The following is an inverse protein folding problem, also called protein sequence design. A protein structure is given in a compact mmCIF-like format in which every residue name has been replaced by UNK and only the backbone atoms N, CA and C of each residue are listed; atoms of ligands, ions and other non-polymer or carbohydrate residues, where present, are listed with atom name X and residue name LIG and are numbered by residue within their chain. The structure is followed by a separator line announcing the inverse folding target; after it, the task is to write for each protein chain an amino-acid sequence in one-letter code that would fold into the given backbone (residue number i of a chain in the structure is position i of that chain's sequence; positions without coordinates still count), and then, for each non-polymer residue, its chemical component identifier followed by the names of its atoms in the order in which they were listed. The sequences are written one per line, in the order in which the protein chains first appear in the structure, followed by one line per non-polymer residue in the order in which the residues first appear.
data_IF_107722723205
#
_entry.id   IF_107722723205
#
_cell.length_a   1.000
_cell.length_b   1.000
_cell.length_c   1.000
_cell.angle_alpha   90.00
_cell.angle_beta   90.00
_cell.angle_gamma   90.00
#
_symmetry.space_group_name_H-M   'P 1'
#
loop_
_entity.id
_entity.type
_entity.pdbx_description
1 polymer ?
#
# COMPACT_ATOMS: atom_id res chain seq x y z
N UNK A 1 3.68 3.99 18.50
CA UNK A 1 2.10 4.29 18.92
C UNK A 1 1.80 2.69 18.26
N UNK A 2 0.76 1.63 18.29
CA UNK A 2 0.78 0.74 17.78
C UNK A 2 -0.95 0.79 16.85
N UNK A 3 -0.92 0.43 15.85
CA UNK A 3 -2.16 0.20 15.17
C UNK A 3 -2.93 -0.91 15.52
N UNK A 4 -4.13 -1.13 15.67
CA UNK A 4 -4.95 -2.02 16.10
C UNK A 4 -5.58 -2.21 14.17
N UNK A 5 -5.30 -3.43 14.10
CA UNK A 5 -5.44 -4.21 12.52
C UNK A 5 -6.69 -4.81 12.82
N UNK A 6 -7.34 -4.95 11.63
CA UNK A 6 -8.39 -6.00 11.52
C UNK A 6 -8.06 -6.74 9.60
N UNK A 7 -7.97 -7.95 10.11
CA UNK A 7 -7.68 -8.31 8.59
C UNK A 7 -8.31 -9.15 7.94
N UNK A 8 -9.02 -9.50 6.69
CA UNK A 8 -10.13 -9.92 6.51
C UNK A 8 -9.43 -11.05 5.14
N UNK A 9 -9.40 -12.45 5.30
CA UNK A 9 -8.75 -13.17 4.32
C UNK A 9 -9.59 -13.65 3.54
N UNK A 10 -10.14 -13.13 2.25
CA UNK A 10 -10.95 -14.39 0.98
C UNK A 10 -10.03 -15.08 0.56
N UNK A 11 -10.62 -16.45 0.87
CA UNK A 11 -10.23 -17.72 0.79
C UNK A 11 -11.00 -18.51 0.31
N UNK A 12 -11.86 -18.38 -0.66
CA UNK A 12 -13.20 -19.26 -0.51
C UNK A 12 -12.82 -21.07 -0.85
N UNK A 13 -13.21 -21.58 -0.22
CA UNK A 13 -13.61 -23.39 -0.42
C UNK A 13 -14.04 -23.21 -2.24
N UNK A 14 -13.54 -24.24 -2.82
CA UNK A 14 -14.39 -24.61 -4.21
C UNK A 14 -14.66 -26.49 -4.32
N UNK A 15 -15.80 -26.38 -3.61
CA UNK A 15 -16.49 -27.55 -3.68
C UNK A 15 -16.40 -28.44 -4.81
N UNK A 16 -16.33 -27.74 -6.03
CA UNK A 16 -16.50 -28.74 -7.13
C UNK A 16 -14.80 -29.34 -7.57
N UNK A 17 -14.00 -28.74 -6.62
CA UNK A 17 -12.72 -29.04 -6.85
C UNK A 17 -11.97 -29.98 -5.86
N UNK A 18 -12.73 -30.64 -4.94
CA UNK A 18 -12.59 -31.41 -3.82
C UNK A 18 -12.84 -30.86 -2.56
N UNK A 19 -13.29 -29.46 -2.68
CA UNK A 19 -13.15 -28.77 -1.41
C UNK A 19 -12.36 -27.85 -0.94
N UNK A 20 -11.16 -28.23 -1.53
CA UNK A 20 -10.13 -27.26 -0.78
C UNK A 20 -10.05 -25.88 -1.06
N UNK A 21 -9.69 -24.55 -0.49
CA UNK A 21 -9.55 -23.86 -0.82
C UNK A 21 -8.92 -22.82 -2.03
N UNK A 22 -9.05 -21.78 -2.44
CA UNK A 22 -8.81 -21.06 -4.01
C UNK A 22 -7.30 -21.04 -3.83
N UNK A 23 -6.71 -20.56 -2.56
CA UNK A 23 -5.14 -20.83 -2.10
C UNK A 23 -4.53 -22.02 -2.46
N UNK A 24 -5.18 -23.11 -1.65
CA UNK A 24 -4.84 -24.26 -1.85
C UNK A 24 -4.88 -24.72 -3.75
N UNK A 25 -6.08 -24.74 -4.38
CA UNK A 25 -6.05 -25.32 -5.73
C UNK A 25 -4.82 -24.24 -6.74
N UNK A 26 -4.81 -23.11 -6.32
CA UNK A 26 -3.90 -22.14 -7.05
C UNK A 26 -2.46 -22.30 -6.29
N UNK A 27 -1.74 -22.54 -5.57
CA UNK A 27 -0.63 -22.52 -4.87
C UNK A 27 -0.18 -21.39 -4.56
N UNK A 28 -0.97 -20.57 -3.82
CA UNK A 28 -0.88 -19.27 -3.53
C UNK A 28 0.13 -18.91 -2.16
N UNK A 29 0.38 -17.90 -1.80
CA UNK A 29 1.33 -17.79 -0.93
C UNK A 29 0.79 -18.10 0.60
N UNK A 30 1.28 -18.15 1.39
CA UNK A 30 0.47 -18.44 3.12
C UNK A 30 0.13 -16.83 3.23
N UNK A 31 -1.22 -16.36 3.73
CA UNK A 31 -1.74 -14.94 4.14
C UNK A 31 -0.87 -14.78 5.47
N UNK A 32 -0.75 -15.18 6.46
CA UNK A 32 -0.18 -15.55 7.91
C UNK A 32 0.92 -15.16 7.57
N UNK A 33 1.92 -15.82 6.93
CA UNK A 33 3.42 -15.48 6.70
C UNK A 33 3.60 -13.92 5.85
N UNK A 34 2.54 -13.69 4.99
CA UNK A 34 2.73 -12.09 4.55
C UNK A 34 2.38 -11.35 5.34
N UNK A 35 1.42 -11.42 6.05
CA UNK A 35 0.96 -10.15 7.01
C UNK A 35 2.33 -9.96 8.18
N UNK A 36 2.80 -10.90 8.55
CA UNK A 36 3.33 -11.48 10.21
C UNK A 36 5.06 -10.51 9.29
N UNK A 37 5.43 -10.80 7.90
CA UNK A 37 6.92 -10.18 7.63
C UNK A 37 6.54 -8.86 6.94
N UNK A 38 5.65 -9.00 6.48
CA UNK A 38 5.12 -7.17 5.74
C UNK A 38 4.98 -6.20 6.66
N UNK A 39 4.08 -6.95 8.02
CA UNK A 39 4.52 -6.05 9.54
C UNK A 39 5.93 -6.12 9.92
N UNK A 40 6.91 -6.95 10.25
CA UNK A 40 8.00 -6.86 10.70
C UNK A 40 9.40 -5.71 9.62
N UNK A 41 8.57 -6.06 8.18
CA UNK A 41 9.67 -5.15 7.04
C UNK A 41 9.26 -3.65 7.19
N UNK A 42 7.44 -3.13 7.58
CA UNK A 42 7.47 -1.81 8.05
C UNK A 42 7.85 -1.21 8.95
N UNK A 43 8.19 -2.06 9.93
CA UNK A 43 8.58 -1.68 11.80
C UNK A 43 10.07 -1.69 11.31
N UNK A 44 10.68 -3.00 10.54
CA UNK A 44 12.68 -2.43 10.40
C UNK A 44 12.70 -1.30 9.70
N UNK A 45 11.91 -0.81 8.24
CA UNK A 45 11.68 0.49 7.39
C UNK A 45 11.78 1.82 8.02
N UNK A 46 11.07 1.63 9.00
CA UNK A 46 10.18 2.82 9.95
C UNK A 46 10.89 2.97 11.20
N UNK A 47 12.68 2.32 11.46
CA UNK A 47 13.09 2.72 12.38
C UNK A 47 12.36 2.28 14.10
N UNK A 48 11.35 0.92 13.65
CA UNK A 48 10.70 0.99 14.79
C UNK A 48 9.57 1.57 15.05
N UNK A 49 8.79 2.51 13.66
CA UNK A 49 7.84 3.30 14.26
C UNK A 49 6.32 3.01 14.03
N UNK A 50 6.43 1.73 12.80
CA UNK A 50 5.47 1.51 11.80
C UNK A 50 5.03 0.51 12.99
N UNK A 51 4.13 -0.03 14.12
CA UNK A 51 3.80 -0.91 14.52
C UNK A 51 2.01 -1.24 14.50
N UNK A 52 2.20 -2.36 13.91
CA UNK A 52 0.96 -3.23 14.04
C UNK A 52 0.27 -4.05 14.83
N UNK A 53 -0.72 -3.92 15.15
CA UNK A 53 -0.86 -5.08 16.11
C UNK A 53 -2.46 -6.22 14.83
N UNK A 54 -2.36 -7.05 14.87
CA UNK A 54 -3.59 -7.93 14.25
C UNK A 54 -4.48 -8.29 15.57
N UNK A 55 -5.81 -7.45 15.64
CA UNK A 55 -6.60 -7.84 16.84
C UNK A 55 -7.73 -9.01 16.51
N UNK A 56 -8.15 -8.75 14.74
CA UNK A 56 -9.15 -9.80 14.35
C UNK A 56 -8.49 -10.41 13.24
N UNK A 57 -8.42 -11.57 12.95
CA UNK A 57 -8.24 -11.62 11.52
C UNK A 57 -9.59 -13.03 11.21
N UNK A 58 -10.09 -12.37 10.17
CA UNK A 58 -11.81 -12.84 9.93
C UNK A 58 -10.64 -13.90 8.40
N UNK A 59 -11.62 -14.87 8.67
CA UNK A 59 -11.35 -15.70 7.55
C UNK A 59 -12.51 -16.09 6.55
N UNK A 60 -12.79 -15.72 5.41
CA UNK A 60 -13.95 -15.90 4.46
C UNK A 60 -13.68 -17.09 3.23
N UNK A 61 -14.24 -17.99 3.77
CA UNK A 61 -13.96 -19.15 3.08
C UNK A 61 -15.34 -19.95 2.29
N UNK A 62 -16.08 -19.05 2.56
CA UNK A 62 -17.40 -19.53 1.43
C UNK A 62 -17.51 -17.66 0.58
N UNK A 63 -18.13 -18.36 -0.97
CA UNK A 63 -18.62 -17.32 -1.78
C UNK A 63 -19.73 -16.49 -1.39
N UNK A 64 -20.88 -17.49 -0.56
CA UNK A 64 -21.64 -16.55 0.04
C UNK A 64 -21.08 -15.18 0.58
N UNK A 65 -20.07 -15.18 1.41
CA UNK A 65 -19.69 -14.03 1.90
C UNK A 65 -18.57 -13.11 1.41
N UNK A 66 -18.18 -13.54 0.06
CA UNK A 66 -17.61 -12.53 -0.83
C UNK A 66 -17.98 -11.51 -1.42
N UNK A 67 -17.77 -10.42 -1.11
CA UNK A 67 -17.43 -9.29 -1.49
C UNK A 67 -18.27 -8.91 -2.73
N UNK A 68 -19.11 -8.42 -2.48
CA UNK A 68 -20.31 -7.65 -3.42
C UNK A 68 -19.71 -6.51 -4.41
N UNK A 69 -19.61 -6.28 -5.68
CA UNK A 69 -19.41 -5.52 -6.66
C UNK A 69 -20.02 -4.34 -6.33
N UNK A 70 -19.34 -3.61 -6.94
CA UNK A 70 -20.20 -2.05 -6.88
C UNK A 70 -21.76 -2.09 -7.89
N UNK A 71 -22.00 -3.09 -8.87
CA UNK A 71 -23.36 -3.53 -9.29
C UNK A 71 -24.41 -4.58 -8.70
N UNK A 72 -23.55 -5.13 -7.54
CA UNK A 72 -24.44 -5.56 -6.60
C UNK A 72 -23.89 -7.44 -7.10
N UNK A 73 -22.79 -7.99 -8.04
CA UNK A 73 -22.56 -9.08 -8.38
C UNK A 73 -21.76 -9.72 -7.29
N UNK A 74 -21.77 -10.80 -6.72
CA UNK A 74 -20.91 -11.76 -5.70
C UNK A 74 -21.13 -12.62 -6.72
N UNK A 75 -19.28 -13.07 -6.55
CA UNK A 75 -18.50 -14.52 -6.74
C UNK A 75 -19.19 -15.33 -6.50
N UNK A 76 -19.56 -16.46 -7.28
CA UNK A 76 -19.80 -17.74 -6.76
C UNK A 76 -18.83 -18.61 -7.17
N UNK A 77 -18.99 -20.00 -6.79
CA UNK A 77 -17.43 -21.07 -7.30
C UNK A 77 -17.48 -21.27 -8.82
N UNK A 78 -19.12 -20.67 -9.52
CA UNK A 78 -19.22 -21.13 -10.90
C UNK A 78 -18.17 -20.31 -12.00
N UNK A 79 -18.54 -18.49 -11.73
CA UNK A 79 -18.57 -17.80 -12.18
C UNK A 79 -16.58 -17.49 -11.89
N UNK A 80 -16.41 -17.75 -10.42
CA UNK A 80 -14.47 -17.56 -10.22
C UNK A 80 -14.15 -18.56 -11.20
N UNK A 81 -14.18 -19.22 -10.85
CA UNK A 81 -13.68 -20.41 -11.77
C UNK A 81 -14.18 -20.15 -13.65
N UNK A 82 -14.89 -19.58 -14.07
CA UNK A 82 -15.11 -18.61 -15.25
C UNK A 82 -14.22 -17.97 -15.44
N UNK A 83 -13.95 -16.72 -14.86
CA UNK A 83 -12.72 -16.06 -15.25
C UNK A 83 -11.42 -16.22 -15.04
N UNK A 84 -11.07 -17.04 -14.19
CA UNK A 84 -9.77 -17.87 -14.17
C UNK A 84 -9.52 -18.62 -15.10
N UNK A 85 -10.44 -19.20 -15.42
CA UNK A 85 -9.93 -20.09 -16.78
C UNK A 85 -9.86 -19.21 -18.09
N UNK A 86 -10.66 -18.14 -18.32
CA UNK A 86 -10.22 -17.46 -19.38
C UNK A 86 -9.21 -16.48 -19.25
N UNK A 87 -9.11 -15.84 -18.15
CA UNK A 87 -7.57 -15.30 -17.29
C UNK A 87 -6.46 -16.33 -18.38
N UNK A 88 -6.09 -17.79 -17.98
CA UNK A 88 -5.48 -18.64 -18.24
C UNK A 88 -4.90 -19.11 -19.57
N UNK A 89 -6.26 -19.02 -20.24
CA UNK A 89 -6.28 -19.34 -21.46
C UNK A 89 -5.95 -17.70 -22.86
N UNK A 90 -5.18 -17.10 -21.64
CA UNK A 90 -5.12 -15.17 -22.95
C UNK A 90 -6.16 -14.75 -23.65
N UNK A 91 -7.45 -15.23 -23.03
CA UNK A 91 -8.37 -14.97 -23.65
C UNK A 91 -8.30 -13.47 -22.89
N UNK A 92 -8.69 -12.64 -23.12
CA UNK A 92 -8.50 -11.38 -22.56
C UNK A 92 -10.39 -11.61 -21.69
N UNK A 93 -9.87 -11.74 -20.78
CA UNK A 93 -11.04 -11.95 -19.87
C UNK A 93 -11.26 -10.40 -19.15
N UNK A 94 -12.25 -9.52 -19.68
CA UNK A 94 -12.37 -8.39 -19.54
C UNK A 94 -12.96 -8.76 -18.43
N UNK A 95 -11.97 -8.13 -17.11
CA UNK A 95 -12.70 -8.15 -15.99
C UNK A 95 -14.26 -7.47 -15.61
N UNK A 96 -14.26 -7.85 -14.85
CA UNK A 96 -15.76 -7.31 -15.05
C UNK A 96 -16.20 -5.99 -14.84
N UNK A 97 -17.09 -4.98 -15.27
CA UNK A 97 -17.08 -3.71 -15.54
C UNK A 97 -18.42 -3.47 -14.65
N UNK A 98 -18.35 -3.26 -13.59
CA UNK A 98 -17.42 -2.88 -12.51
C UNK A 98 -16.83 -4.12 -11.89
N UNK A 99 -15.43 -3.72 -12.11
CA UNK A 99 -14.98 -4.75 -11.41
C UNK A 99 -14.25 -4.50 -9.66
N UNK A 100 -15.03 -3.39 -8.89
CA UNK A 100 -14.09 -3.00 -7.71
C UNK A 100 -15.69 -3.64 -7.05
N UNK A 101 -14.64 -3.61 -5.27
CA UNK A 101 -16.21 -4.02 -4.37
C UNK A 101 -16.70 -2.92 -4.13
N UNK A 102 -17.97 -3.21 -3.39
CA UNK A 102 -19.26 -1.91 -3.16
C UNK A 102 -18.03 -1.72 -2.01
N UNK A 103 -17.52 -1.18 -1.35
CA UNK A 103 -17.11 -0.35 -0.32
C UNK A 103 -17.75 -0.10 1.14
N UNK A 104 -19.12 0.44 0.74
CA UNK A 104 -20.35 0.23 1.81
C UNK A 104 -20.37 -0.71 2.26
N UNK A 105 -21.06 -1.66 1.19
CA UNK A 105 -21.51 -3.02 1.92
C UNK A 105 -20.46 -3.83 2.60
N UNK A 106 -19.57 -3.38 2.15
CA UNK A 106 -18.84 -4.30 2.49
C UNK A 106 -18.26 -3.94 4.11
N UNK A 107 -17.94 -2.19 4.49
CA UNK A 107 -17.91 -1.73 5.76
C UNK A 107 -18.86 -2.20 6.45
N UNK A 108 -20.06 -2.00 5.95
CA UNK A 108 -21.27 -2.55 6.97
C UNK A 108 -21.19 -3.77 7.25
N UNK A 109 -21.10 -4.64 6.33
CA UNK A 109 -20.76 -6.48 7.05
C UNK A 109 -20.00 -6.29 7.71
N UNK A 110 -18.46 -5.97 8.18
CA UNK A 110 -17.71 -6.45 8.89
C UNK A 110 -17.96 -5.60 10.18
N UNK A 111 -18.79 -4.75 10.02
CA UNK A 111 -19.31 -3.29 11.08
C UNK A 111 -18.26 -2.42 11.16
N UNK A 112 -16.56 -1.69 9.90
CA UNK A 112 -16.02 -1.67 9.94
C UNK A 112 -16.09 -0.03 10.25
N UNK A 113 -17.25 0.77 10.17
CA UNK A 113 -17.44 2.18 10.85
C UNK A 113 -17.06 2.41 12.18
N UNK A 114 -18.15 1.28 12.89
CA UNK A 114 -18.59 1.25 14.66
C UNK A 114 -16.93 0.94 14.95
N UNK A 115 -16.11 0.03 14.88
CA UNK A 115 -15.16 -0.76 14.81
C UNK A 115 -14.26 0.68 14.97
N UNK A 116 -13.51 1.41 13.86
CA UNK A 116 -13.24 2.34 13.98
C UNK A 116 -13.27 3.50 14.74
N UNK A 117 -14.79 3.83 14.81
CA UNK A 117 -15.52 4.99 15.57
C UNK A 117 -14.81 5.26 17.20
N UNK A 118 -15.03 3.50 17.49
CA UNK A 118 -14.91 3.00 18.86
C UNK A 118 -13.69 2.67 19.52
N UNK A 119 -12.82 2.71 18.51
CA UNK A 119 -11.19 2.47 19.00
C UNK A 119 -11.23 1.24 18.79
N UNK A 120 -11.67 0.09 18.29
CA UNK A 120 -11.00 -1.26 18.16
C UNK A 120 -10.49 -1.65 17.29
N UNK A 121 -10.58 -0.95 16.18
CA UNK A 121 -9.52 -1.13 15.01
C UNK A 121 -9.09 0.48 14.14
N UNK A 122 -8.34 0.18 13.98
CA UNK A 122 -7.57 1.84 12.89
C UNK A 122 -7.31 1.57 11.69
N UNK A 123 -7.17 0.71 11.32
CA UNK A 123 -7.26 0.03 9.87
C UNK A 123 -7.38 -1.28 9.92
N UNK A 124 -7.81 -1.74 8.35
CA UNK A 124 -7.84 -2.92 7.34
C UNK A 124 -7.46 -3.24 7.04
N UNK A 125 -6.96 -4.48 6.34
CA UNK A 125 -6.39 -5.32 5.59
C UNK A 125 -6.95 -6.07 4.89
N UNK A 126 -7.36 -5.96 3.85
CA UNK A 126 -7.76 -7.47 2.91
C UNK A 126 -6.78 -8.10 2.62
N UNK A 127 -6.58 -9.24 2.28
CA UNK A 127 -5.77 -10.19 1.42
C UNK A 127 -6.55 -11.42 1.06
N UNK A 128 -6.41 -11.36 -0.38
CA UNK A 128 -7.00 -11.40 -0.81
C UNK A 128 -6.69 -12.82 -2.03
N UNK A 129 -7.07 -13.71 -2.84
CA UNK A 129 -7.00 -14.54 -4.10
C UNK A 129 -7.40 -13.81 -5.33
N UNK A 130 -6.59 -13.85 -6.53
CA UNK A 130 -6.80 -13.43 -7.57
C UNK A 130 -8.62 -12.60 -8.10
N UNK A 131 -8.95 -12.01 -8.25
CA UNK A 131 -9.76 -10.73 -8.80
C UNK A 131 -10.64 -10.75 -7.14
N UNK A 132 -10.31 -10.48 -6.28
CA UNK A 132 -11.10 -10.05 -5.13
C UNK A 132 -11.60 -8.07 -5.08
N UNK A 133 -11.04 -7.47 -6.32
CA UNK A 133 -12.06 -6.68 -6.71
C UNK A 133 -11.52 -5.76 -5.63
N UNK A 134 -10.26 -4.52 -5.69
CA UNK A 134 -10.41 -3.39 -5.17
C UNK A 134 -8.69 -3.23 -5.83
N UNK A 135 -8.79 -1.43 -5.57
CA UNK A 135 -7.60 -0.28 -5.42
C UNK A 135 -6.59 -1.29 -4.27
N UNK A 136 -5.38 -0.83 -4.40
CA UNK A 136 -4.15 -1.78 -3.42
C UNK A 136 -4.27 -0.74 -2.27
N UNK A 137 -4.85 0.74 -2.28
CA UNK A 137 -5.19 1.04 -0.51
C UNK A 137 -6.11 2.50 -1.51
N UNK A 138 -7.29 2.22 -0.27
CA UNK A 138 -8.37 4.01 -0.08
C UNK A 138 -8.46 3.96 1.11
N UNK A 139 -8.76 5.12 1.44
CA UNK A 139 -9.03 6.08 2.31
C UNK A 139 -10.24 6.56 2.71
N UNK A 140 -10.99 5.97 3.92
CA UNK A 140 -12.37 6.37 4.01
C UNK A 140 -12.48 6.99 5.84
N UNK A 141 -13.85 7.68 6.51
CA UNK A 141 -13.88 8.79 6.89
C UNK A 141 -13.87 10.03 6.72
N UNK A 142 -14.06 10.88 7.97
CA UNK A 142 -14.07 12.75 7.73
C UNK A 142 -13.12 12.82 7.50
N UNK A 143 -13.57 13.56 5.38
CA UNK A 143 -12.47 14.26 5.11
C UNK A 143 -10.98 13.80 4.84
N UNK A 144 -11.25 11.98 4.28
CA UNK A 144 -10.80 11.42 3.84
C UNK A 144 -10.11 11.90 2.31
N UNK A 145 -8.95 11.55 2.16
CA UNK A 145 -8.15 12.00 1.34
C UNK A 145 -7.58 10.57 -0.04
N UNK A 146 -6.61 11.43 -0.86
CA UNK A 146 -6.00 9.80 -1.75
C UNK A 146 -5.19 9.40 -1.24
N UNK A 147 -5.20 8.13 -1.19
CA UNK A 147 -4.35 7.04 -0.50
C UNK A 147 -3.95 5.79 -1.67
N UNK A 148 -3.70 5.97 -2.92
CA UNK A 148 -3.48 5.29 -4.36
C UNK A 148 -4.75 5.57 -4.96
N UNK A 149 -6.09 5.46 -4.55
CA UNK A 149 -7.42 5.63 -5.03
C UNK A 149 -7.94 6.96 -4.74
N UNK A 150 -8.54 7.45 -5.44
CA UNK A 150 -10.32 8.10 -4.85
C UNK A 150 -10.56 8.09 -3.41
N UNK A 151 -10.59 8.38 -2.65
CA UNK A 151 -11.23 8.03 -1.31
C UNK A 151 -12.99 7.74 -1.26
N UNK A 152 -13.33 6.74 0.09
CA UNK A 152 -14.51 6.41 -0.34
C UNK A 152 -15.61 7.60 0.22
N UNK A 153 -16.09 8.25 -0.69
CA UNK A 153 -17.55 9.01 -0.31
C UNK A 153 -18.35 8.80 0.84
N UNK A 154 -18.97 9.13 1.26
CA UNK A 154 -20.26 9.41 2.17
C UNK A 154 -19.83 8.55 3.29
N UNK A 155 -18.43 8.35 3.90
CA UNK A 155 -17.87 8.00 5.18
C UNK A 155 -17.75 8.88 6.60
N UNK A 156 -18.37 10.14 6.42
CA UNK A 156 -17.76 10.88 7.92
C UNK A 156 -18.33 10.04 8.88
N UNK A 157 -19.46 9.35 9.14
CA UNK A 157 -20.00 8.81 10.19
C UNK A 157 -19.00 7.68 11.06
N UNK A 158 -17.81 7.19 10.63
CA UNK A 158 -17.08 6.55 11.12
C UNK A 158 -16.36 7.46 12.16
N UNK A 159 -16.43 8.65 11.75
CA UNK A 159 -15.90 9.29 13.03
C UNK A 159 -14.59 9.88 13.18
N UNK A 160 -13.33 8.69 12.02
CA UNK A 160 -12.24 9.13 12.28
C UNK A 160 -11.92 8.45 10.43
N UNK A 161 -10.48 8.79 10.21
CA UNK A 161 -10.30 8.51 9.32
C UNK A 161 -9.45 6.97 9.02
N UNK A 162 -9.50 6.37 8.38
CA UNK A 162 -8.82 4.75 8.38
C UNK A 162 -8.93 4.21 6.74
N UNK A 163 -7.48 3.65 6.39
CA UNK A 163 -6.92 3.11 5.42
C UNK A 163 -7.43 1.70 5.46
N UNK A 164 -7.94 1.73 3.98
CA UNK A 164 -8.29 0.24 3.57
C UNK A 164 -7.43 -0.37 2.83
N UNK A 165 -6.20 -1.53 2.93
CA UNK A 165 -5.29 -1.76 2.26
C UNK A 165 -5.78 -2.92 1.55
N UNK A 166 -5.48 -3.95 0.14
CA UNK A 166 -5.73 -4.51 -0.06
C UNK A 166 -4.55 -5.60 -0.87
N UNK A 167 -4.01 -6.92 -0.29
CA UNK A 167 -2.92 -7.66 -0.76
C UNK A 167 -3.76 -8.59 -1.42
N UNK A 168 -2.75 -9.31 -2.38
CA UNK A 168 -3.01 -10.78 -3.48
C UNK A 168 -2.49 -11.65 -3.08
N UNK A 169 -2.39 -13.16 -2.50
CA UNK A 169 -1.84 -13.90 -2.32
C UNK A 169 -0.85 -14.70 -3.42
N UNK A 170 -1.58 -14.04 -4.63
CA UNK A 170 -0.64 -14.53 -5.76
C UNK A 170 0.78 -13.81 -5.96
N UNK A 171 1.13 -12.66 -4.71
CA UNK A 171 2.00 -11.75 -5.24
C UNK A 171 3.06 -12.02 -3.82
N UNK A 172 4.14 -11.46 -3.85
CA UNK A 172 4.98 -11.53 -2.54
C UNK A 172 5.39 -10.44 -1.72
N UNK A 173 6.01 -10.53 -0.52
CA UNK A 173 6.52 -9.15 -0.07
C UNK A 173 6.81 -7.82 -0.54
N UNK A 174 7.42 -8.28 -1.51
CA UNK A 174 7.61 -6.96 -2.81
C UNK A 174 6.47 -6.36 -2.91
N UNK A 175 5.43 -7.02 -3.52
CA UNK A 175 4.11 -5.95 -4.09
C UNK A 175 3.78 -5.43 -3.01
N UNK A 176 3.48 -6.14 -1.50
CA UNK A 176 2.82 -5.81 -0.36
C UNK A 176 3.54 -4.24 -0.08
N UNK A 177 4.84 -4.19 -0.23
CA UNK A 177 5.54 -2.85 0.46
C UNK A 177 5.23 -2.01 -0.82
N UNK A 178 5.35 -2.38 -2.18
CA UNK A 178 4.70 -1.26 -3.83
C UNK A 178 3.34 -0.95 -2.84
N UNK A 179 2.60 -1.70 -2.97
CA UNK A 179 0.96 -0.88 -2.23
C UNK A 179 1.10 -0.10 -0.65
N UNK A 180 1.77 -0.72 -0.51
CA UNK A 180 2.26 0.19 0.97
C UNK A 180 2.58 1.82 0.66
N UNK A 181 3.64 1.53 -0.45
CA UNK A 181 4.70 2.66 -1.10
C UNK A 181 3.81 3.51 -1.42
N UNK A 182 2.58 3.41 -2.22
CA UNK A 182 1.20 4.12 -2.98
C UNK A 182 0.60 4.84 -2.03
N UNK A 183 -0.01 3.80 -1.12
CA UNK A 183 -0.52 5.18 0.56
C UNK A 183 0.71 6.16 0.92
N UNK A 184 2.20 5.51 1.38
CA UNK A 184 2.70 6.92 1.57
C UNK A 184 2.62 7.75 1.02
N UNK A 185 2.98 7.86 -0.59
CA UNK A 185 3.18 8.93 -1.50
C UNK A 185 1.76 9.90 -1.62
N UNK A 186 0.10 8.98 -1.76
CA UNK A 186 -0.52 9.34 -1.93
C UNK A 186 -0.90 10.51 -0.32
N UNK A 187 -0.48 10.04 1.12
CA UNK A 187 -0.43 10.75 2.14
C UNK A 187 0.57 12.18 2.27
N UNK A 188 1.42 11.78 1.38
CA UNK A 188 2.77 12.43 1.87
C UNK A 188 2.73 14.09 0.80
N UNK A 189 1.97 13.16 -0.11
CA UNK A 189 1.50 14.64 -1.39
C UNK A 189 0.22 15.35 -0.72
N UNK A 190 -0.79 14.90 -0.19
CA UNK A 190 -1.93 15.50 0.97
C UNK A 190 -1.29 16.39 1.80
N UNK A 191 -0.35 16.12 3.10
CA UNK A 191 0.22 16.84 3.92
C UNK A 191 0.89 18.11 3.14
N UNK A 192 1.65 17.85 1.82
CA UNK A 192 2.46 18.39 1.32
C UNK A 192 1.72 19.34 -0.06
N UNK A 193 0.50 19.66 0.02
CA UNK A 193 0.12 20.36 -1.51
C UNK A 193 -0.14 21.39 -1.19
N UNK A 194 0.16 22.03 0.61
CA UNK A 194 0.00 23.23 1.01
C UNK A 194 1.03 24.45 0.44
N UNK A 195 2.35 23.54 0.45
CA UNK A 195 3.48 24.53 0.18
C UNK A 195 3.91 24.93 -1.59
N UNK A 196 4.37 25.67 -1.98
CA UNK A 196 4.63 25.74 -3.33
C UNK A 196 5.67 25.24 -3.78
N UNK A 197 6.32 24.76 -4.73
CA UNK A 197 7.38 23.76 -5.38
C UNK A 197 8.74 23.80 -4.68
N UNK A 198 8.98 25.29 -4.30
CA UNK A 198 10.50 25.31 -3.77
C UNK A 198 10.53 24.59 -2.47
N UNK A 199 9.51 25.08 -1.71
CA UNK A 199 9.09 24.92 -0.02
C UNK A 199 8.75 22.96 -0.10
N UNK A 200 8.15 22.47 -0.92
CA UNK A 200 7.19 21.28 -1.13
C UNK A 200 8.15 19.73 -1.02
N UNK A 201 9.19 19.71 -0.05
CA UNK A 201 10.16 18.90 0.69
C UNK A 201 9.83 17.15 -0.01
N UNK A 202 8.20 17.14 -0.26
CA UNK A 202 7.98 15.95 -0.94
C UNK A 202 8.24 15.33 -2.33
N UNK A 203 7.86 16.82 -3.23
CA UNK A 203 8.40 17.06 -4.10
C UNK A 203 10.13 16.65 -4.46
N UNK A 204 10.77 17.70 -3.81
CA UNK A 204 11.91 17.14 -3.60
C UNK A 204 12.83 15.82 -3.52
N UNK A 205 11.87 14.97 -2.58
CA UNK A 205 12.38 13.31 -2.39
C UNK A 205 11.92 12.51 -3.20
N UNK A 206 11.16 13.01 -4.10
CA UNK A 206 10.41 12.51 -5.22
C UNK A 206 12.06 12.72 -6.62
N UNK A 207 12.56 13.48 -6.76
CA UNK A 207 13.45 13.97 -7.52
C UNK A 207 14.26 12.73 -8.18
N UNK A 208 14.17 12.10 -9.43
CA UNK A 208 14.68 11.57 -10.15
C UNK A 208 15.78 12.04 -11.68
N UNK A 209 16.91 11.36 -11.63
CA UNK A 209 17.69 11.88 -12.68
C UNK A 209 16.85 12.37 -14.15
N UNK A 210 15.83 11.33 -14.55
CA UNK A 210 14.92 11.79 -15.50
C UNK A 210 14.16 12.88 -15.65
N UNK A 211 13.48 13.37 -14.59
CA UNK A 211 12.84 14.44 -14.11
C UNK A 211 13.41 15.63 -13.95
N UNK A 212 14.38 15.75 -13.37
CA UNK A 212 15.81 16.34 -12.91
C UNK A 212 16.95 16.95 -13.17
N UNK A 213 17.46 16.09 -14.01
CA UNK A 213 18.61 15.85 -14.48
C UNK A 213 19.78 17.01 -13.70
N UNK A 214 20.87 15.69 -12.54
CA UNK A 214 21.97 16.92 -11.89
C UNK A 214 21.94 16.70 -10.31
N UNK A 215 20.08 16.21 -10.16
CA UNK A 215 19.60 16.83 -9.01
C UNK A 215 18.88 15.47 -8.47
N UNK A 216 18.80 14.93 -8.61
CA UNK A 216 18.26 13.53 -8.09
C UNK A 216 17.96 13.58 -6.97
N UNK A 217 16.99 13.05 -6.02
CA UNK A 217 17.20 12.50 -4.79
C UNK A 217 16.82 10.85 -4.46
N UNK A 218 15.69 10.83 -3.67
CA UNK A 218 15.80 9.27 -3.43
C UNK A 218 14.51 8.70 -4.57
N UNK A 219 13.93 9.32 -5.15
CA UNK A 219 12.88 8.75 -6.34
C UNK A 219 11.60 8.26 -5.78
N UNK A 220 11.17 7.55 -6.19
CA UNK A 220 9.39 7.20 -5.87
C UNK A 220 9.23 5.50 -5.86
N UNK A 221 8.17 4.95 -5.80
CA UNK A 221 7.61 3.71 -5.30
C UNK A 221 7.82 3.30 -6.29
N UNK A 222 7.48 3.91 -7.95
CA UNK A 222 7.86 3.12 -9.09
C UNK A 222 9.47 3.19 -9.96
N UNK A 223 10.18 4.48 -9.26
CA UNK A 223 11.21 5.00 -9.85
C UNK A 223 12.27 4.82 -8.95
N UNK A 224 13.20 3.72 -8.87
CA UNK A 224 14.29 4.51 -8.34
C UNK A 224 15.03 5.80 -9.34
N UNK A 225 16.12 6.25 -8.71
CA UNK A 225 16.93 7.92 -9.02
C UNK A 225 17.33 8.11 -9.95
N UNK A 226 18.03 6.65 -10.45
CA UNK A 226 18.67 6.52 -11.78
C UNK A 226 17.69 5.25 -13.07
N UNK A 227 16.11 5.44 -12.28
CA UNK A 227 14.89 4.86 -13.30
C UNK A 227 14.43 5.17 -14.82
N UNK A 228 14.72 5.00 -15.78
CA UNK A 228 14.60 5.49 -17.14
C UNK A 228 12.99 5.19 -17.51
N UNK A 229 12.67 4.02 -17.23
CA UNK A 229 10.97 3.76 -17.34
C UNK A 229 10.05 2.88 -16.01
N UNK A 230 9.01 2.49 -15.76
CA UNK A 230 8.28 2.04 -14.84
C UNK A 230 9.21 0.94 -14.33
N UNK A 231 9.00 0.87 -13.36
CA UNK A 231 9.11 -0.59 -12.59
C UNK A 231 11.01 -0.71 -12.81
N UNK A 232 11.82 -0.25 -13.01
CA UNK A 232 12.82 -0.15 -13.99
C UNK A 232 14.20 -0.33 -12.09
N UNK A 233 14.16 -1.01 -11.37
CA UNK A 233 14.42 -1.02 -9.98
C UNK A 233 16.38 -2.04 -10.10
N UNK A 234 16.29 -2.56 -11.69
CA UNK A 234 17.48 -3.64 -11.54
C UNK A 234 18.43 -2.57 -12.58
N UNK A 235 18.18 -1.17 -13.19
CA UNK A 235 19.11 -0.39 -13.94
C UNK A 235 20.17 -0.37 -13.29
N UNK A 236 21.27 -0.74 -13.91
CA UNK A 236 22.74 -0.90 -13.95
C UNK A 236 23.25 0.99 -14.24
N UNK A 237 22.27 1.41 -14.56
CA UNK A 237 23.28 2.89 -14.72
C UNK A 237 23.27 3.73 -13.41
N UNK A 238 24.64 4.24 -13.50
CA UNK A 238 24.92 4.99 -12.51
C UNK A 238 24.49 6.68 -12.88
N UNK A 239 23.89 7.48 -11.82
CA UNK A 239 23.60 8.53 -11.69
C UNK A 239 23.93 9.63 -10.33
N UNK A 240 24.02 10.84 -10.49
CA UNK A 240 24.75 11.50 -9.22
C UNK A 240 23.36 11.75 -8.53
N UNK A 241 23.11 11.47 -7.12
CA UNK A 241 21.98 11.29 -6.44
C UNK A 241 22.09 11.29 -4.60
N UNK A 242 21.63 12.51 -4.58
CA UNK A 242 21.80 13.70 -2.96
C UNK A 242 20.63 12.52 -2.02
N UNK A 243 20.39 11.34 -2.28
CA UNK A 243 19.43 10.44 -1.22
C UNK A 243 19.73 10.70 -0.04
N UNK A 244 21.30 10.76 0.10
CA UNK A 244 21.77 10.29 1.41
C UNK A 244 21.70 11.29 2.51
N UNK A 245 21.38 12.76 1.63
CA UNK A 245 21.04 13.96 2.58
C UNK A 245 19.88 14.05 3.42
N UNK A 246 18.95 13.05 2.73
CA UNK A 246 17.68 12.53 3.69
C UNK A 246 17.81 12.02 4.97
N UNK A 247 19.11 11.58 5.18
CA UNK A 247 19.41 10.52 6.66
C UNK A 247 19.91 11.91 7.69
N UNK A 248 19.76 13.14 7.15
CA UNK A 248 20.14 14.47 7.97
C UNK A 248 18.83 15.29 8.28
N UNK A 249 17.58 14.74 8.03
CA UNK A 249 16.94 15.50 8.10
C UNK A 249 16.14 15.69 9.48
N UNK A 250 15.78 17.05 10.47
CA UNK A 250 15.61 17.93 8.93
C UNK A 250 17.25 19.18 8.27
N UNK A 251 18.27 18.97 8.79
CA UNK A 251 19.52 19.73 8.21
C UNK A 251 19.64 19.30 7.30
N UNK A 252 19.12 19.11 5.62
CA UNK A 252 19.56 18.81 4.50
C UNK A 252 20.87 19.88 4.01
N UNK A 253 21.75 19.47 3.55
CA UNK A 253 22.89 20.53 3.40
C UNK A 253 22.88 20.43 1.57
N UNK A 254 22.00 19.62 0.99
CA UNK A 254 21.73 20.12 -0.56
C UNK A 254 23.27 19.42 -0.96
N UNK A 255 24.15 19.04 -0.59
CA UNK A 255 26.07 18.69 -1.03
C UNK A 255 26.21 17.46 -0.94
N UNK A 256 25.61 16.26 -0.52
CA UNK A 256 25.49 14.94 -0.56
C UNK A 256 25.59 14.12 -1.91
N UNK A 257 25.87 14.70 -3.00
CA UNK A 257 25.88 13.56 -4.44
C UNK A 257 26.70 13.14 -4.44
N UNK A 258 25.97 11.75 -4.88
CA UNK A 258 27.14 10.46 -5.05
C UNK A 258 26.83 9.99 -6.11
N UNK A 259 27.25 8.83 -6.65
CA UNK A 259 27.37 8.08 -7.46
C UNK A 259 26.54 6.99 -6.91
N UNK A 260 25.29 7.04 -7.63
CA UNK A 260 24.21 5.46 -7.30
C UNK A 260 23.42 5.11 -8.31
N UNK A 261 23.23 3.49 -7.88
CA UNK A 261 22.87 2.53 -9.48
C UNK A 261 22.27 1.64 -8.16
N UNK A 262 21.41 0.28 -9.04
CA UNK A 262 20.78 -0.22 -8.27
C UNK A 262 21.28 -1.35 -7.24
N UNK A 263 22.81 -1.05 -7.25
CA UNK A 263 23.72 -1.58 -6.62
C UNK A 263 23.23 -1.36 -5.00
N UNK A 264 22.73 -0.13 -4.85
CA UNK A 264 22.85 0.45 -3.27
C UNK A 264 21.30 -0.75 -2.64
N UNK A 265 20.73 -1.28 -3.42
CA UNK A 265 19.47 -2.38 -3.01
C UNK A 265 19.39 -3.81 -4.03
N UNK A 266 21.21 -3.70 -3.83
CA UNK A 266 21.29 -5.04 -5.03
C UNK A 266 20.40 -6.20 -5.92
N UNK A 267 20.08 -4.91 -6.37
CA UNK A 267 19.66 -4.90 -7.70
C UNK A 267 17.78 -5.97 -7.60
N UNK A 268 17.43 -5.94 -6.05
CA UNK A 268 16.32 -6.58 -5.87
C UNK A 268 15.16 -5.43 -5.29
N UNK A 269 13.90 -5.78 -5.93
CA UNK A 269 12.75 -4.96 -5.77
C UNK A 269 12.57 -4.30 -4.23
N UNK A 270 12.21 -5.86 -3.86
CA UNK A 270 11.65 -5.68 -2.25
C UNK A 270 13.03 -4.85 -1.50
N UNK A 271 14.12 -4.87 -2.03
CA UNK A 271 15.38 -4.19 -0.94
C UNK A 271 15.12 -3.09 -1.69
N UNK A 272 14.44 -2.55 -2.72
CA UNK A 272 14.57 -1.31 -3.46
C UNK A 272 13.32 -0.37 -2.43
N UNK A 273 12.30 -0.86 -2.22
CA UNK A 273 10.96 -0.74 -1.30
C UNK A 273 11.88 -0.29 0.09
N UNK A 274 12.39 -0.94 0.73
CA UNK A 274 12.84 -1.27 2.23
C UNK A 274 13.86 -0.19 2.34
N UNK A 275 15.15 0.28 1.25
CA UNK A 275 15.98 1.48 0.88
C UNK A 275 14.90 2.29 0.51
N UNK A 276 14.30 2.85 0.17
CA UNK A 276 13.80 3.96 -0.09
C UNK A 276 12.69 4.36 1.30
N UNK A 277 12.19 3.43 1.96
CA UNK A 277 11.18 3.60 2.88
C UNK A 277 12.23 4.01 4.09
N UNK A 278 13.22 3.67 3.94
CA UNK A 278 14.13 4.16 5.12
C UNK A 278 15.02 5.65 5.08
N UNK A 279 14.82 6.32 3.90
CA UNK A 279 14.96 7.71 3.31
C UNK A 279 14.20 8.53 4.21
N UNK A 280 12.56 7.73 4.33
CA UNK A 280 11.55 8.83 4.91
C UNK A 280 12.09 9.33 5.96
N UNK A 281 12.29 10.76 6.22
CA UNK A 281 12.07 11.43 7.61
C UNK A 281 11.67 10.42 8.88
N UNK A 282 12.34 10.12 9.87
CA UNK A 282 12.06 9.48 11.05
C UNK A 282 12.07 10.50 12.58
N UNK A 283 12.63 11.31 12.56
CA UNK A 283 12.82 11.93 13.74
C UNK A 283 11.94 12.46 14.21
N UNK A 284 11.56 12.99 15.65
CA UNK A 284 11.04 13.65 16.47
C UNK A 284 10.79 15.34 15.69
N UNK A 285 9.94 15.77 16.20
CA UNK A 285 9.89 17.10 15.79
C UNK A 285 8.88 17.38 15.37
N UNK A 286 8.91 19.05 14.85
CA UNK A 286 7.96 19.75 13.60
C UNK A 286 8.86 21.09 13.41
N UNK A 287 8.70 21.15 11.88
CA UNK A 287 8.92 22.61 11.31
C UNK A 287 7.56 22.76 10.28
N UNK A 288 7.31 24.66 10.27
CA UNK A 288 6.23 24.53 9.35
C UNK A 288 5.22 23.98 9.54
N UNK A 289 4.81 23.60 10.28
CA UNK A 289 3.82 22.38 11.08
C UNK A 289 3.51 21.02 10.05
N UNK A 290 4.92 20.57 10.06
CA UNK A 290 4.97 19.32 9.20
C UNK A 290 5.92 18.71 10.31
N UNK A 291 5.68 16.96 10.59
CA UNK A 291 6.03 16.48 11.52
C UNK A 291 7.53 16.11 10.59
N UNK A 292 8.72 16.05 11.76
CA UNK A 292 9.91 15.30 11.07
C UNK A 292 9.83 14.31 11.03
N UNK A 293 8.66 13.33 11.29
CA UNK A 293 8.94 12.28 11.32
C UNK A 293 7.57 11.84 10.03
N UNK A 294 7.85 11.67 9.22
CA UNK A 294 6.83 11.52 8.18
C UNK A 294 5.98 9.95 7.91
N UNK A 295 6.70 9.06 8.84
CA UNK A 295 5.51 7.91 9.29
C UNK A 295 4.21 8.31 9.89
N UNK A 296 4.55 9.41 10.82
CA UNK A 296 3.22 9.78 11.77
C UNK A 296 2.00 9.91 10.90
N UNK A 297 2.85 10.42 9.69
CA UNK A 297 1.27 10.62 8.63
C UNK A 297 1.36 9.41 7.78
N UNK A 298 1.96 8.60 7.38
CA UNK A 298 2.03 7.52 6.75
C UNK A 298 0.87 6.68 7.62
N UNK A 299 1.26 6.34 8.53
CA UNK A 299 1.12 4.68 9.64
C UNK A 299 -0.61 5.41 10.48
N UNK A 300 -0.89 7.31 10.82
CA UNK A 300 -2.04 7.09 10.75
C UNK A 300 -2.75 8.05 9.94
N UNK A 301 -3.74 8.29 9.62
CA UNK A 301 -4.48 9.20 8.47
C UNK A 301 -5.10 10.02 9.25
N UNK A 302 -5.43 10.29 10.48
CA UNK A 302 -5.81 11.05 10.97
C UNK A 302 -5.03 12.41 11.41
N UNK A 303 -3.57 12.41 11.17
CA UNK A 303 -2.61 13.24 10.94
C UNK A 303 -2.49 14.13 9.72
N UNK A 304 -3.17 14.05 8.68
CA UNK A 304 -3.18 14.20 7.35
C UNK A 304 -4.06 15.76 7.39
#
# INVERSE_FOLDING_TARGET
MTRKLLVVTLNPRLPSMGNITVRQYLGLNNPSWLIANHIRDLRHASYGYANYQVVENIHIDNFAQWPVLQDGFRYDEHSYLGVLRNWRDNRIAPQRNPWLINHHAYFDYFNIYERVRTGQIDEVWQIETPFGGNWEAVMAGPGASNSNAPPVGGTDHAGRRFVFMVYNMERTLTEMLHSYGHRAEGHLNTVHSRFGDQDNLWKRFIRREASHPGQAEVGNIHFPPNAERDYDRSNARTVMSNADDWYQFPFLTGNRFRPMSSREWSSNPRLYYMWWMRHLPHVEGACDGVSLNWWRYIVDPNTI
#
